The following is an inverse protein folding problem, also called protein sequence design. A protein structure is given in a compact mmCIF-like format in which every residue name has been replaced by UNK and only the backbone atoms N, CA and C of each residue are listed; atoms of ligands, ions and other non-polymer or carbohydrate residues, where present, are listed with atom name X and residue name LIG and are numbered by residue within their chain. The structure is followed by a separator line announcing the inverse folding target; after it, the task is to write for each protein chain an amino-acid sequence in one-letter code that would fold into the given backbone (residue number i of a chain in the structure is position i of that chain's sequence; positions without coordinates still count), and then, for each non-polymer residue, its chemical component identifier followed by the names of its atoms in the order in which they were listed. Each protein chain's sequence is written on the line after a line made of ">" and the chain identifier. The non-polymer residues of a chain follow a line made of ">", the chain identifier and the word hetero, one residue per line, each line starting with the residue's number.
data_IF_855939653636
#
_entry.id   IF_855939653636
#
_cell.length_a   1.000
_cell.length_b   1.000
_cell.length_c   1.000
_cell.angle_alpha   90.00
_cell.angle_beta   90.00
_cell.angle_gamma   90.00
#
_symmetry.space_group_name_H-M   'P 1'
#
loop_
_entity.id
_entity.type
_entity.pdbx_description
1 polymer ?
#
# COMPACT_ATOMS: atom_id res chain seq x y z
N UNK A 1 9.94 -37.19 -4.98
CA UNK A 1 9.18 -35.93 -4.06
C UNK A 1 8.25 -35.66 -4.64
N UNK A 2 6.95 -35.99 -4.24
CA UNK A 2 5.66 -35.38 -4.55
C UNK A 2 5.27 -34.06 -4.12
N UNK A 3 4.38 -33.02 -5.52
CA UNK A 3 4.17 -32.19 -5.41
C UNK A 3 3.46 -31.49 -3.93
N UNK A 4 2.58 -32.56 -3.24
CA UNK A 4 2.04 -32.97 -2.20
C UNK A 4 2.91 -32.53 -1.02
N UNK A 5 3.43 -32.47 -0.89
CA UNK A 5 4.77 -31.91 -0.24
C UNK A 5 5.41 -30.84 0.30
N UNK A 6 5.36 -30.83 -1.38
CA UNK A 6 6.38 -29.05 -1.37
C UNK A 6 4.90 -28.15 -1.29
N UNK A 7 3.76 -28.58 -1.76
CA UNK A 7 2.44 -27.68 -1.33
C UNK A 7 2.21 -27.58 0.17
N UNK A 8 2.38 -28.52 0.98
CA UNK A 8 2.01 -28.83 2.39
C UNK A 8 3.31 -27.60 2.64
N UNK A 9 4.65 -27.75 2.81
CA UNK A 9 5.46 -27.03 3.42
C UNK A 9 5.49 -25.66 2.90
N UNK A 10 4.87 -25.20 1.82
CA UNK A 10 4.59 -23.68 1.50
C UNK A 10 3.89 -23.25 2.36
N UNK A 11 2.37 -23.85 2.63
CA UNK A 11 1.16 -23.57 3.40
C UNK A 11 2.03 -23.28 4.95
N UNK A 12 2.37 -24.17 5.13
CA UNK A 12 3.36 -24.12 6.56
C UNK A 12 4.12 -23.42 6.94
N UNK A 13 4.80 -22.53 5.93
CA UNK A 13 6.08 -21.16 5.91
C UNK A 13 4.96 -20.32 5.85
N UNK A 14 3.56 -19.83 4.80
CA UNK A 14 2.91 -18.91 5.34
C UNK A 14 2.01 -18.53 5.94
N UNK A 15 1.80 -20.20 6.74
CA UNK A 15 1.08 -19.64 7.93
C UNK A 15 1.80 -19.54 9.28
N UNK A 16 3.26 -19.61 9.41
CA UNK A 16 4.02 -19.34 10.08
C UNK A 16 4.43 -18.12 10.41
N UNK A 17 4.33 -17.31 8.98
CA UNK A 17 5.10 -16.04 8.85
C UNK A 17 4.05 -15.09 9.24
N UNK A 18 2.63 -15.95 8.86
CA UNK A 18 1.38 -14.79 9.29
C UNK A 18 1.38 -14.37 10.62
N UNK A 19 1.15 -15.71 11.33
CA UNK A 19 1.02 -15.86 12.69
C UNK A 19 2.37 -14.90 13.66
N UNK A 20 3.08 -15.07 12.61
CA UNK A 20 4.24 -14.14 13.42
C UNK A 20 4.25 -12.52 13.28
N UNK A 21 3.78 -12.16 12.15
CA UNK A 21 3.26 -11.00 11.76
C UNK A 21 2.13 -10.65 12.95
N UNK A 22 1.12 -11.21 12.83
CA UNK A 22 0.16 -11.05 14.01
C UNK A 22 0.23 -10.89 15.32
N UNK A 23 1.45 -11.74 15.88
CA UNK A 23 2.27 -11.28 16.95
C UNK A 23 2.91 -10.27 17.21
N UNK A 24 3.29 -9.45 16.15
CA UNK A 24 3.59 -8.61 16.38
C UNK A 24 2.70 -6.98 16.31
N UNK A 25 1.88 -7.27 15.47
CA UNK A 25 0.80 -6.03 14.84
C UNK A 25 0.15 -6.05 16.86
N UNK A 26 -0.23 -7.48 17.21
CA UNK A 26 -1.18 -7.21 18.50
C UNK A 26 -0.11 -6.43 19.65
N UNK A 27 1.03 -6.19 19.85
CA UNK A 27 1.63 -5.52 20.43
C UNK A 27 0.99 -4.07 20.33
N UNK A 28 0.71 -3.63 19.29
CA UNK A 28 0.25 -2.11 18.90
C UNK A 28 -0.96 -2.04 18.42
N UNK A 29 -1.65 -3.45 18.32
CA UNK A 29 -3.11 -3.31 17.78
C UNK A 29 -4.03 -3.78 18.62
N UNK A 30 -4.89 -3.69 19.23
CA UNK A 30 -5.55 -4.29 20.63
C UNK A 30 -7.19 -4.41 20.08
N UNK A 31 -7.47 -5.65 20.04
CA UNK A 31 -9.37 -6.03 19.52
C UNK A 31 -9.57 -6.09 18.24
N UNK A 32 -8.35 -6.05 17.09
CA UNK A 32 -9.13 -6.10 15.52
C UNK A 32 -8.55 -7.36 14.81
N UNK A 33 -8.59 -8.45 16.06
CA UNK A 33 -8.04 -9.56 15.05
C UNK A 33 -8.42 -9.69 13.86
N UNK A 34 -10.08 -9.81 13.38
CA UNK A 34 -10.35 -10.17 12.18
C UNK A 34 -10.08 -9.34 11.04
N UNK A 35 -9.89 -8.34 11.22
CA UNK A 35 -9.51 -7.02 10.29
C UNK A 35 -8.21 -7.23 9.85
N UNK A 36 -6.90 -7.59 10.88
CA UNK A 36 -5.62 -8.16 10.69
C UNK A 36 -5.55 -9.47 9.73
N UNK A 37 -6.55 -10.65 10.02
CA UNK A 37 -6.55 -11.34 8.91
C UNK A 37 -7.05 -11.71 7.77
N UNK A 38 -8.40 -10.60 7.17
CA UNK A 38 -8.31 -9.86 6.33
C UNK A 38 -7.57 -9.03 5.53
N UNK A 39 -6.96 -7.98 6.13
CA UNK A 39 -5.55 -7.47 5.26
C UNK A 39 -4.81 -8.01 5.08
N UNK A 40 -3.93 -8.85 5.86
CA UNK A 40 -3.21 -10.08 5.20
C UNK A 40 -3.42 -11.17 4.37
N UNK A 41 -4.19 -11.59 4.41
CA UNK A 41 -5.08 -12.47 3.10
C UNK A 41 -5.14 -11.19 1.69
N UNK A 42 -5.58 -10.42 2.21
CA UNK A 42 -5.43 -9.21 0.90
C UNK A 42 -3.80 -8.71 0.64
N UNK A 43 -2.76 -9.07 1.23
CA UNK A 43 -1.58 -8.98 1.01
C UNK A 43 -0.44 -9.92 0.58
N UNK A 44 -1.16 -11.13 1.14
CA UNK A 44 -0.16 -12.26 0.31
C UNK A 44 -0.90 -12.96 -1.06
N UNK A 45 -2.46 -12.90 -1.17
CA UNK A 45 -3.28 -12.94 -2.67
C UNK A 45 -2.98 -11.50 -3.41
N UNK A 46 -1.73 -10.59 -2.90
CA UNK A 46 -1.22 -9.21 -3.64
C UNK A 46 -2.83 -8.65 -4.63
N UNK A 47 -3.81 -8.41 -3.73
CA UNK A 47 -5.18 -8.09 -3.56
C UNK A 47 -5.31 -6.82 -2.74
N UNK A 48 -6.64 -5.95 -3.54
CA UNK A 48 -6.44 -4.67 -2.59
C UNK A 48 -7.81 -4.81 -1.35
N UNK A 49 -7.68 -4.21 -0.27
CA UNK A 49 -8.74 -4.35 0.98
C UNK A 49 -9.12 -2.82 0.64
N UNK A 50 -10.41 -3.18 1.26
CA UNK A 50 -11.48 -1.34 1.40
C UNK A 50 -11.61 -2.16 3.16
N UNK A 51 -11.56 -1.00 3.57
CA UNK A 51 -11.68 -0.72 5.14
C UNK A 51 -12.48 0.21 5.36
N UNK A 52 -13.71 -0.17 5.55
CA UNK A 52 -14.66 0.46 6.35
C UNK A 52 -14.93 0.77 7.60
N UNK A 53 -14.85 1.78 8.26
CA UNK A 53 -15.11 1.76 9.72
C UNK A 53 -15.33 3.28 10.25
N UNK A 54 -15.36 3.61 10.98
CA UNK A 54 -15.66 5.48 12.11
C UNK A 54 -14.36 5.63 12.18
N UNK A 55 -14.43 7.25 11.64
CA UNK A 55 -12.70 7.85 11.97
C UNK A 55 -11.97 7.54 13.40
N UNK A 56 -10.95 7.09 13.52
CA UNK A 56 -10.19 7.26 14.64
C UNK A 56 -10.08 5.86 14.93
N UNK A 57 -10.31 4.99 14.28
CA UNK A 57 -10.28 3.27 14.60
C UNK A 57 -8.71 2.52 14.19
N UNK A 58 -7.77 3.81 14.32
CA UNK A 58 -6.63 3.35 14.11
C UNK A 58 -5.68 2.71 12.67
N UNK A 59 -6.87 2.65 12.16
CA UNK A 59 -6.37 1.91 10.69
C UNK A 59 -5.78 2.52 9.73
N UNK A 60 -4.95 3.68 9.78
CA UNK A 60 -3.50 4.51 9.60
C UNK A 60 -2.67 3.83 10.53
N UNK A 61 -2.67 3.32 11.84
CA UNK A 61 -1.52 3.08 12.39
C UNK A 61 -1.58 1.74 12.05
N UNK A 62 -2.73 0.64 11.94
CA UNK A 62 -2.37 -1.18 11.42
C UNK A 62 -1.86 -1.27 10.44
N UNK A 63 -1.93 -0.25 9.65
CA UNK A 63 -1.59 -0.15 8.11
C UNK A 63 0.12 0.12 7.72
N UNK A 64 0.23 1.03 8.95
CA UNK A 64 1.98 1.27 8.73
C UNK A 64 2.63 0.61 9.60
N UNK A 65 1.83 -0.06 10.89
CA UNK A 65 2.67 -1.13 11.82
C UNK A 65 2.84 -2.19 11.10
N UNK A 66 1.90 -2.68 9.69
CA UNK A 66 1.91 -4.05 9.24
C UNK A 66 3.06 -3.73 8.01
N UNK A 67 2.76 -2.60 7.51
CA UNK A 67 3.93 -2.19 6.92
C UNK A 67 5.50 -2.68 7.20
N UNK A 68 5.38 -2.13 8.02
CA UNK A 68 6.90 -1.79 9.11
C UNK A 68 7.24 -3.17 9.46
N UNK A 69 6.45 -3.88 10.01
CA UNK A 69 6.53 -5.74 10.01
C UNK A 69 6.79 -6.25 9.21
N UNK A 70 6.48 -6.03 7.96
CA UNK A 70 6.77 -7.06 6.85
C UNK A 70 8.30 -6.21 5.71
N UNK A 71 9.04 -5.37 6.17
CA UNK A 71 9.47 -4.40 5.72
C UNK A 71 9.49 -4.50 4.25
N UNK A 72 8.43 -3.42 4.24
CA UNK A 72 7.49 -3.26 3.09
C UNK A 72 7.54 -1.55 2.71
N UNK A 73 7.74 -0.91 1.80
CA UNK A 73 7.42 0.69 1.68
C UNK A 73 6.01 0.54 1.84
N UNK A 74 5.72 2.25 2.67
CA UNK A 74 3.95 2.46 2.93
C UNK A 74 4.54 3.80 2.38
N UNK A 75 3.09 4.38 2.06
CA UNK A 75 2.88 5.36 1.37
C UNK A 75 1.45 5.79 2.13
N UNK A 76 0.99 6.59 2.50
CA UNK A 76 -0.40 7.29 2.88
C UNK A 76 -0.62 8.22 1.54
N UNK A 77 -1.90 8.06 1.17
CA UNK A 77 -2.59 9.02 -0.22
C UNK A 77 -3.56 10.03 0.70
N UNK A 78 -3.64 11.20 1.13
CA UNK A 78 -4.74 11.78 1.75
C UNK A 78 -5.88 12.64 0.66
N UNK A 79 -6.95 11.69 0.21
CA UNK A 79 -7.26 11.87 -0.86
C UNK A 79 -8.41 13.67 -0.49
N UNK A 80 -8.03 14.82 -0.97
CA UNK A 80 -8.45 15.50 -1.01
C UNK A 80 -9.48 16.62 -2.23
N UNK A 81 -10.15 17.60 -2.15
CA UNK A 81 -11.04 18.08 -3.42
C UNK A 81 -9.95 18.85 -4.19
N UNK A 82 -9.00 19.29 -3.73
CA UNK A 82 -7.79 19.48 -4.72
C UNK A 82 -6.46 19.01 -5.01
N UNK A 83 -6.63 17.79 -4.51
CA UNK A 83 -5.58 16.38 -5.28
C UNK A 83 -5.61 16.09 -6.71
N UNK A 84 -4.57 16.40 -7.47
CA UNK A 84 -4.30 15.80 -8.86
C UNK A 84 -3.54 14.83 -9.04
N UNK A 85 -4.29 14.03 -10.18
CA UNK A 85 -3.83 12.48 -10.82
C UNK A 85 -2.46 12.67 -10.78
N UNK A 86 -1.68 13.68 -11.07
CA UNK A 86 0.05 14.15 -10.70
C UNK A 86 0.29 13.75 -9.54
N UNK A 87 -0.27 13.84 -8.52
CA UNK A 87 0.34 14.04 -7.04
C UNK A 87 0.25 12.32 -6.82
N UNK A 88 -0.63 11.70 -7.35
CA UNK A 88 -0.62 9.76 -7.53
C UNK A 88 0.62 9.28 -7.89
N UNK A 89 0.22 10.18 -9.37
CA UNK A 89 1.13 9.01 -10.37
C UNK A 89 2.60 9.90 -10.56
N UNK A 90 2.94 10.72 -10.02
CA UNK A 90 4.24 11.97 -10.38
C UNK A 90 3.76 12.20 -11.43
N UNK A 91 5.05 13.01 -12.20
CA UNK A 91 5.02 14.21 -12.79
C UNK A 91 6.68 14.29 -13.54
N UNK A 92 6.57 14.59 -14.62
CA UNK A 92 7.98 15.23 -15.07
C UNK A 92 8.57 16.70 -15.33
N UNK A 93 9.57 16.81 -14.82
CA UNK A 93 10.20 17.93 -14.61
C UNK A 93 11.24 18.01 -15.33
N UNK A 94 11.63 19.56 -15.57
CA UNK A 94 12.96 19.46 -16.71
C UNK A 94 13.83 19.75 -15.32
N UNK A 95 14.95 19.43 -15.37
CA UNK A 95 15.56 19.35 -14.85
C UNK A 95 17.28 19.55 -15.59
N UNK A 96 17.98 20.93 -14.87
CA UNK A 96 19.10 21.66 -15.83
C UNK A 96 20.10 21.07 -14.55
N UNK A 97 21.00 20.76 -15.52
CA UNK A 97 22.90 19.96 -14.51
C UNK A 97 23.19 21.07 -14.35
N UNK A 98 23.84 21.58 -12.96
CA UNK A 98 24.65 22.52 -12.75
C UNK A 98 25.79 22.95 -13.66
N UNK A 99 26.39 21.25 -14.11
CA UNK A 99 27.64 21.33 -14.67
C UNK A 99 27.78 21.73 -16.16
N UNK A 100 26.83 20.68 -16.65
CA UNK A 100 26.58 21.01 -18.59
C UNK A 100 25.93 21.75 -18.72
N UNK A 101 25.24 22.35 -17.91
CA UNK A 101 23.76 23.37 -18.45
C UNK A 101 22.89 22.71 -19.53
N UNK A 102 22.58 21.33 -19.82
CA UNK A 102 21.76 20.56 -20.29
C UNK A 102 20.39 20.25 -19.11
N UNK A 103 19.79 20.80 -20.34
CA UNK A 103 18.30 19.99 -20.08
C UNK A 103 17.58 18.98 -20.02
N UNK A 104 17.17 18.39 -18.93
CA UNK A 104 16.83 16.84 -19.33
C UNK A 104 15.55 16.55 -18.41
N UNK A 105 14.63 15.69 -19.32
CA UNK A 105 13.37 15.58 -18.22
C UNK A 105 13.47 14.61 -17.23
N UNK A 106 13.37 14.57 -16.02
CA UNK A 106 13.17 13.75 -14.82
C UNK A 106 12.29 13.73 -14.55
N UNK A 107 11.46 12.13 -14.32
CA UNK A 107 10.10 11.54 -14.24
C UNK A 107 10.65 11.73 -12.54
N UNK A 108 9.52 12.07 -10.94
CA UNK A 108 9.67 12.30 -10.39
C UNK A 108 8.34 11.12 -9.88
N UNK A 109 8.74 9.98 -9.24
CA UNK A 109 7.61 9.34 -9.25
C UNK A 109 6.76 9.85 -7.75
N UNK A 110 5.57 9.38 -8.44
CA UNK A 110 4.79 9.67 -7.17
C UNK A 110 4.01 8.92 -6.02
N UNK A 111 3.49 8.68 -5.47
CA UNK A 111 3.35 7.87 -3.68
C UNK A 111 2.82 6.17 -4.48
N UNK A 112 2.27 6.48 -5.47
CA UNK A 112 1.92 4.97 -6.39
C UNK A 112 2.45 3.91 -6.30
N UNK A 113 4.52 4.72 -6.37
CA UNK A 113 5.02 3.39 -6.27
C UNK A 113 5.97 3.01 -5.39
N UNK A 114 4.29 2.73 -4.20
CA UNK A 114 5.41 2.27 -3.23
C UNK A 114 4.63 0.72 -2.96
N UNK A 115 4.68 -0.36 -1.72
CA UNK A 115 4.52 -1.94 -2.04
C UNK A 115 2.76 -1.63 -1.27
N UNK A 116 2.66 -0.88 -0.27
CA UNK A 116 1.62 -0.41 0.36
C UNK A 116 1.13 1.12 0.16
N UNK A 117 0.29 1.15 -0.27
CA UNK A 117 -0.45 2.71 -0.75
C UNK A 117 -2.03 2.69 0.55
N UNK A 118 -1.40 3.72 1.38
CA UNK A 118 -2.83 3.76 2.15
C UNK A 118 -4.19 4.90 1.42
N UNK A 119 -4.83 4.57 0.87
CA UNK A 119 -5.71 5.40 -0.16
C UNK A 119 -6.88 6.50 1.33
N UNK A 120 -6.47 7.02 1.49
CA UNK A 120 -7.84 7.78 2.82
C UNK A 120 -8.77 8.64 2.60
N UNK A 121 -9.63 8.54 2.63
CA UNK A 121 -10.56 9.16 2.50
C UNK A 121 -11.17 9.95 0.79
N UNK A 122 -11.05 8.36 -0.11
CA UNK A 122 -10.81 8.40 -1.26
C UNK A 122 -12.65 9.01 -1.92
N UNK A 123 -13.37 8.90 -1.08
CA UNK A 123 -15.00 9.87 -1.33
C UNK A 123 -14.42 11.62 -1.71
N UNK A 124 -13.42 11.83 -1.00
CA UNK A 124 -13.45 13.30 -0.98
C UNK A 124 -13.10 13.94 -2.10
N UNK A 125 -12.31 13.51 -2.73
CA UNK A 125 -11.51 13.68 -4.57
C UNK A 125 -12.24 13.18 -5.67
N UNK A 126 -12.43 14.37 -6.75
CA UNK A 126 -13.22 14.62 -7.63
C UNK A 126 -13.20 13.05 -8.61
N UNK A 127 -13.86 12.46 -9.29
CA UNK A 127 -14.01 11.44 -9.83
C UNK A 127 -13.30 11.14 -11.19
N UNK A 128 -12.33 12.41 -11.59
CA UNK A 128 -11.21 11.92 -12.23
C UNK A 128 -9.94 11.42 -11.39
N UNK A 129 -9.57 12.55 -10.72
CA UNK A 129 -8.80 11.87 -9.52
C UNK A 129 -8.68 10.36 -8.97
N UNK A 130 -9.81 9.97 -8.65
CA UNK A 130 -10.01 8.45 -8.45
C UNK A 130 -9.75 7.66 -9.22
N UNK A 131 -10.45 8.03 -10.66
CA UNK A 131 -9.98 7.02 -11.55
C UNK A 131 -8.54 7.06 -11.94
N UNK A 132 -7.97 7.92 -11.49
CA UNK A 132 -6.55 7.82 -12.34
C UNK A 132 -6.03 6.53 -10.96
N UNK A 133 -6.29 6.47 -9.89
CA UNK A 133 -5.83 6.05 -8.66
C UNK A 133 -6.07 3.98 -9.43
N UNK A 134 -7.07 4.20 -9.54
CA UNK A 134 -7.82 2.78 -10.10
C UNK A 134 -6.86 2.01 -11.32
N UNK A 135 -7.11 3.14 -12.47
CA UNK A 135 -5.91 3.21 -13.54
C UNK A 135 -4.84 2.25 -13.38
N UNK A 136 -4.03 3.09 -12.30
CA UNK A 136 -2.48 2.91 -11.70
C UNK A 136 -2.39 2.06 -11.38
N UNK A 137 -3.31 1.43 -10.40
CA UNK A 137 -3.40 0.16 -9.92
C UNK A 137 -3.63 -1.47 -10.50
N UNK A 138 -4.59 -0.55 -11.87
CA UNK A 138 -4.49 -2.02 -12.97
C UNK A 138 -2.87 -2.23 -13.66
N UNK A 139 -2.50 -1.23 -14.00
CA UNK A 139 -0.67 -1.58 -14.32
C UNK A 139 0.08 -1.81 -13.42
N UNK A 140 -0.10 -1.85 -12.42
CA UNK A 140 1.14 -2.54 -11.61
C UNK A 140 0.32 -3.67 -10.84
#
# INVERSE_FOLDING_TARGET
>A
MSNESIESSAVDKIQSSAERVKKELKKVIIGQDDVIDQVLIAIFTRNHALLVGVPGLAKTLLISSLAESLDLGYKRIQFTPDLMPSDITGTEVIYSDPTTNERQFKFLPGPIFSNIILADEINRTPPKTQAALLLSLIHI
#
